data_IF_349572919217
#
_entry.id   IF_349572919217
#
_cell.length_a   1.000
_cell.length_b   1.000
_cell.length_c   1.000
_cell.angle_alpha   90.00
_cell.angle_beta   90.00
_cell.angle_gamma   90.00
#
_symmetry.space_group_name_H-M   'P 1'
#
loop_
_entity.id
_entity.type
_entity.pdbx_description
1 polymer ?
#
# COMPACT_ATOMS: atom_id res chain seq x y z
N UNK A 1 -10.88 37.74 -69.72
CA UNK A 1 -10.96 38.37 -68.27
C UNK A 1 -11.88 37.81 -67.99
N UNK A 2 -11.67 37.55 -66.55
CA UNK A 2 -12.23 36.96 -65.44
C UNK A 2 -12.48 34.85 -65.21
N UNK A 3 -12.29 34.67 -64.17
CA UNK A 3 -12.25 33.75 -63.36
C UNK A 3 -13.71 33.67 -62.55
N UNK A 4 -14.18 32.21 -62.56
CA UNK A 4 -14.94 31.86 -60.66
C UNK A 4 -15.19 30.56 -60.99
N UNK A 5 -14.51 29.52 -60.48
CA UNK A 5 -14.67 29.14 -59.34
C UNK A 5 -15.25 27.94 -58.66
N UNK A 6 -15.22 27.25 -58.62
CA UNK A 6 -15.43 25.53 -58.06
C UNK A 6 -15.62 25.45 -56.57
N UNK A 7 -16.64 25.46 -56.13
CA UNK A 7 -16.59 25.15 -54.38
C UNK A 7 -17.06 23.23 -54.55
N UNK A 8 -15.85 22.72 -53.96
CA UNK A 8 -16.15 21.62 -53.67
C UNK A 8 -16.43 21.35 -52.18
N UNK A 9 -17.53 20.55 -51.55
CA UNK A 9 -18.09 20.84 -50.31
C UNK A 9 -17.08 20.02 -49.67
N UNK A 10 -16.17 20.17 -48.60
CA UNK A 10 -15.49 19.17 -47.83
C UNK A 10 -15.86 19.06 -46.69
N UNK A 11 -16.81 18.04 -46.08
CA UNK A 11 -17.40 17.91 -44.91
C UNK A 11 -16.09 16.73 -44.02
N UNK A 12 -15.04 17.01 -43.52
CA UNK A 12 -14.34 16.57 -42.50
C UNK A 12 -14.91 15.19 -41.92
N UNK A 13 -13.88 14.45 -42.06
CA UNK A 13 -14.70 12.95 -41.60
C UNK A 13 -14.17 12.90 -39.75
N UNK A 14 -13.43 14.25 -38.82
CA UNK A 14 -13.56 14.10 -37.51
C UNK A 14 -14.63 14.06 -36.82
N UNK A 15 -15.97 13.79 -37.43
CA UNK A 15 -17.19 14.59 -36.19
C UNK A 15 -17.78 12.69 -36.08
N UNK A 16 -17.64 12.00 -37.25
CA UNK A 16 -18.38 10.97 -37.05
C UNK A 16 -17.63 9.65 -36.17
N UNK A 17 -16.12 10.06 -36.23
CA UNK A 17 -15.79 9.11 -34.93
C UNK A 17 -15.78 8.94 -33.54
N UNK A 18 -16.48 10.59 -33.43
CA UNK A 18 -16.38 10.94 -31.40
C UNK A 18 -18.39 10.31 -30.89
N UNK A 19 -18.92 10.45 -32.68
CA UNK A 19 -20.21 9.99 -32.26
C UNK A 19 -20.33 8.60 -31.65
N UNK A 20 -19.75 7.61 -32.99
CA UNK A 20 -19.52 6.53 -32.83
C UNK A 20 -18.85 6.01 -31.16
N UNK A 21 -17.87 6.55 -31.29
CA UNK A 21 -17.96 6.34 -29.79
C UNK A 21 -17.98 6.12 -28.71
N UNK A 22 -18.88 7.35 -28.84
CA UNK A 22 -19.95 7.52 -27.78
C UNK A 22 -21.35 6.35 -27.77
N UNK A 23 -21.69 5.81 -28.75
CA UNK A 23 -22.86 4.97 -29.24
C UNK A 23 -22.19 3.86 -28.69
N UNK A 24 -21.23 3.88 -29.50
CA UNK A 24 -20.53 2.11 -28.80
C UNK A 24 -19.89 1.88 -27.20
N UNK A 25 -20.50 3.12 -26.68
CA UNK A 25 -19.68 2.91 -25.04
C UNK A 25 -21.07 2.86 -24.75
N UNK A 26 -22.20 2.61 -25.38
CA UNK A 26 -23.58 2.90 -23.96
C UNK A 26 -23.81 1.25 -24.41
N UNK A 27 -23.42 0.07 -25.02
CA UNK A 27 -24.14 -0.77 -24.98
C UNK A 27 -22.89 -2.13 -24.62
N UNK A 28 -22.35 -1.78 -23.90
CA UNK A 28 -21.35 -2.80 -23.16
C UNK A 28 -21.35 -2.82 -21.73
N UNK A 29 -22.95 -2.77 -21.12
CA UNK A 29 -22.35 -3.50 -19.50
C UNK A 29 -22.63 -4.78 -19.95
N UNK A 30 -21.36 -5.40 -20.26
CA UNK A 30 -20.89 -7.00 -19.54
C UNK A 30 -21.22 -6.67 -17.90
N UNK A 31 -22.32 -6.93 -17.26
CA UNK A 31 -22.28 -7.06 -15.92
C UNK A 31 -21.23 -7.69 -15.09
N UNK A 32 -20.37 -7.28 -14.76
CA UNK A 32 -18.93 -7.92 -14.13
C UNK A 32 -19.84 -7.23 -12.65
N UNK A 33 -20.38 -7.94 -12.20
CA UNK A 33 -21.31 -8.02 -10.42
C UNK A 33 -20.03 -7.62 -9.31
N UNK A 34 -19.72 -6.71 -9.47
CA UNK A 34 -18.59 -5.58 -8.23
C UNK A 34 -18.91 -4.65 -8.02
N UNK A 35 -18.89 -5.03 -6.35
CA UNK A 35 -19.77 -3.79 -5.61
C UNK A 35 -18.82 -2.65 -5.70
N UNK A 36 -17.78 -2.26 -6.67
CA UNK A 36 -17.11 -0.85 -6.84
C UNK A 36 -17.89 0.00 -7.60
N UNK A 37 -18.24 1.19 -6.96
CA UNK A 37 -18.52 2.11 -7.71
C UNK A 37 -17.33 2.62 -9.05
N UNK A 38 -17.23 2.08 -9.73
CA UNK A 38 -16.48 2.31 -11.32
C UNK A 38 -16.97 3.38 -12.04
N UNK A 39 -15.56 4.04 -12.10
CA UNK A 39 -16.06 5.34 -13.36
C UNK A 39 -16.22 6.86 -12.36
N UNK A 40 -15.80 7.05 -11.42
CA UNK A 40 -16.25 8.49 -10.36
C UNK A 40 -15.50 9.26 -10.29
N UNK A 41 -14.22 9.00 -9.79
CA UNK A 41 -13.15 9.22 -8.76
C UNK A 41 -11.93 10.52 -9.88
N UNK A 42 -11.69 11.46 -9.68
CA UNK A 42 -11.11 12.33 -10.39
C UNK A 42 -9.28 11.44 -10.30
N UNK A 43 -8.04 11.60 -11.18
CA UNK A 43 -7.42 11.50 -10.67
C UNK A 43 -6.34 12.21 -9.53
N UNK A 44 -7.07 13.54 -8.82
CA UNK A 44 -6.49 14.18 -7.60
C UNK A 44 -7.16 13.42 -6.87
N UNK A 45 -8.18 13.18 -6.64
CA UNK A 45 -8.65 12.58 -5.13
C UNK A 45 -7.66 10.98 -5.00
N UNK A 46 -7.95 10.34 -6.44
CA UNK A 46 -6.63 9.43 -6.24
C UNK A 46 -5.12 9.33 -5.91
N UNK A 47 -4.51 10.33 -6.58
CA UNK A 47 -3.49 10.39 -6.46
C UNK A 47 -3.16 11.14 -4.64
N UNK A 48 -4.63 11.80 -4.28
CA UNK A 48 -4.55 12.40 -2.97
C UNK A 48 -4.30 10.73 -1.81
N UNK A 49 -5.40 10.13 -2.28
CA UNK A 49 -5.44 8.56 -1.43
C UNK A 49 -4.35 7.99 -1.42
N UNK A 50 -3.49 7.64 -2.94
CA UNK A 50 -2.15 7.31 -2.82
C UNK A 50 -0.90 7.86 -2.14
N UNK A 51 -0.83 9.30 -1.90
CA UNK A 51 0.34 9.79 -0.90
C UNK A 51 -0.56 9.77 0.33
N UNK A 52 -1.39 9.37 0.79
CA UNK A 52 -2.30 9.79 2.17
C UNK A 52 -2.51 8.81 3.14
N UNK A 53 -3.28 7.78 2.14
CA UNK A 53 -3.31 6.43 2.56
C UNK A 53 -3.13 4.98 2.96
N UNK A 54 -2.04 5.37 1.56
CA UNK A 54 -1.51 4.18 1.14
C UNK A 54 -0.05 4.01 1.93
N UNK A 55 0.89 4.44 2.56
CA UNK A 55 2.11 4.30 3.57
C UNK A 55 1.91 5.21 4.44
N UNK A 56 0.82 6.20 4.78
CA UNK A 56 1.32 6.98 5.76
C UNK A 56 1.40 6.79 7.03
N UNK A 57 0.72 5.42 7.89
CA UNK A 57 1.06 4.90 8.59
C UNK A 57 2.58 4.20 8.83
N UNK A 58 3.15 3.20 7.74
CA UNK A 58 4.43 2.94 7.71
C UNK A 58 5.68 3.59 7.67
N UNK A 59 5.49 4.94 7.36
CA UNK A 59 6.48 5.58 6.87
C UNK A 59 7.23 5.94 8.47
N UNK A 60 6.42 5.79 9.52
CA UNK A 60 6.94 5.74 10.46
C UNK A 60 7.81 4.87 11.18
N UNK A 61 8.28 3.81 10.21
CA UNK A 61 8.76 2.27 10.69
C UNK A 61 10.08 2.02 9.57
N UNK A 62 10.31 2.97 8.29
CA UNK A 62 11.20 3.10 7.62
C UNK A 62 12.30 3.53 7.75
N UNK A 63 12.69 4.45 8.28
CA UNK A 63 13.87 4.87 9.16
C UNK A 63 14.87 3.76 9.90
N UNK A 64 13.92 2.67 10.98
CA UNK A 64 14.80 1.63 11.03
C UNK A 64 14.81 0.83 9.86
N UNK A 65 13.42 0.01 9.22
CA UNK A 65 13.64 -1.29 8.74
C UNK A 65 14.52 -0.80 7.38
N UNK A 66 14.94 0.42 6.75
CA UNK A 66 15.88 0.71 5.55
C UNK A 66 17.36 0.92 6.33
N UNK A 67 16.96 2.23 6.70
CA UNK A 67 18.55 2.86 6.31
C UNK A 67 19.05 2.29 7.85
N UNK A 68 18.62 1.68 8.41
CA UNK A 68 19.41 1.03 9.72
C UNK A 68 20.11 -0.46 9.51
N UNK A 69 20.12 -0.75 8.38
CA UNK A 69 20.00 -1.78 7.54
C UNK A 69 21.17 -1.65 6.73
N UNK A 70 21.09 -0.57 5.61
CA UNK A 70 21.62 0.19 4.45
C UNK A 70 22.50 0.96 5.16
N UNK A 71 22.68 1.35 5.74
CA UNK A 71 23.38 2.90 6.26
C UNK A 71 23.22 3.56 5.06
N UNK A 72 23.86 4.99 5.29
CA UNK A 72 23.46 5.97 4.39
C UNK A 72 23.65 5.57 2.83
N UNK A 73 24.54 4.95 2.30
CA UNK A 73 25.11 4.92 0.89
C UNK A 73 24.50 3.64 0.36
N UNK A 74 24.13 2.70 0.96
CA UNK A 74 22.91 2.08 0.42
C UNK A 74 22.08 2.24 0.70
N UNK A 75 21.81 2.75 2.05
CA UNK A 75 20.00 2.92 2.11
C UNK A 75 19.30 3.86 0.93
N UNK A 76 20.16 5.56 0.90
CA UNK A 76 19.84 6.43 -0.32
C UNK A 76 19.71 5.55 -1.74
N UNK A 77 21.06 4.90 -2.11
CA UNK A 77 20.70 4.22 -3.66
C UNK A 77 19.74 3.29 -3.50
N UNK A 78 19.34 2.57 -2.56
CA UNK A 78 18.42 1.59 -2.60
C UNK A 78 17.08 2.40 -2.64
N UNK A 79 16.19 3.54 -1.86
CA UNK A 79 15.43 4.41 -2.07
C UNK A 79 15.10 4.93 -3.53
N UNK A 80 16.25 5.42 -4.06
CA UNK A 80 16.24 5.74 -5.10
C UNK A 80 15.92 5.21 -6.39
N UNK A 81 17.04 3.78 -6.17
CA UNK A 81 16.70 2.72 -7.32
C UNK A 81 15.43 1.95 -7.36
N UNK A 82 14.96 1.85 -6.43
CA UNK A 82 14.17 0.45 -6.08
C UNK A 82 12.72 1.82 -6.27
N UNK A 83 12.63 2.54 -5.93
CA UNK A 83 11.37 3.83 -5.74
C UNK A 83 11.20 3.73 -7.69
N UNK A 84 12.46 4.31 -8.22
CA UNK A 84 12.12 4.69 -10.02
C UNK A 84 11.65 3.30 -10.58
N UNK A 85 12.31 2.46 -10.09
CA UNK A 85 11.88 0.47 -10.82
C UNK A 85 10.45 0.49 -10.93
N UNK A 86 9.85 0.95 -9.07
CA UNK A 86 8.52 0.33 -8.82
C UNK A 86 7.87 1.51 -9.56
N UNK A 87 7.66 2.55 -9.69
CA UNK A 87 7.29 3.47 -10.51
C UNK A 87 7.10 3.25 -11.75
N UNK A 88 8.34 2.65 -12.57
CA UNK A 88 8.09 1.91 -13.96
C UNK A 88 7.42 0.98 -14.34
N UNK A 89 7.37 0.11 -12.92
CA UNK A 89 6.92 -1.14 -12.74
C UNK A 89 4.76 -1.15 -12.58
N UNK A 90 4.53 -0.35 -11.88
CA UNK A 90 3.32 0.61 -11.62
C UNK A 90 2.45 1.22 -12.69
N UNK A 91 3.84 2.35 -13.78
CA UNK A 91 3.62 2.73 -14.67
C UNK A 91 2.90 2.01 -15.99
N UNK A 92 4.04 0.69 -15.55
CA UNK A 92 3.40 -0.17 -16.69
C UNK A 92 2.34 -1.03 -16.88
N UNK A 93 1.89 -1.40 -15.55
CA UNK A 93 0.86 -2.33 -15.31
C UNK A 93 -0.24 -1.23 -15.19
N UNK A 94 -0.40 -0.07 -15.00
CA UNK A 94 -1.26 1.05 -15.43
C UNK A 94 -1.71 0.76 -17.01
N UNK A 95 -0.77 0.66 -17.93
CA UNK A 95 -1.06 0.47 -19.64
C UNK A 95 -1.57 -0.75 -20.04
N UNK A 96 -2.23 -1.78 -19.05
CA UNK A 96 -2.44 -3.28 -18.85
C UNK A 96 -4.01 -2.95 -18.49
N UNK A 97 -4.69 -1.73 -18.00
CA UNK A 97 -5.39 -1.87 -17.66
C UNK A 97 -7.05 -2.51 -18.45
N UNK A 98 -7.04 -2.15 -19.87
CA UNK A 98 -7.65 -2.00 -21.07
C UNK A 98 -6.72 -2.93 -22.06
N UNK A 99 -7.02 -3.80 -22.17
CA UNK A 99 -6.25 -5.10 -23.34
C UNK A 99 -7.50 -5.44 -24.34
N UNK A 100 -7.48 -5.18 -25.81
CA UNK A 100 -8.40 -4.97 -26.72
C UNK A 100 -9.56 -4.27 -26.61
N UNK A 101 -10.78 -4.92 -26.10
CA UNK A 101 -12.12 -4.20 -25.61
C UNK A 101 -12.69 -5.00 -24.15
N UNK A 102 -11.79 -5.22 -23.54
CA UNK A 102 -11.63 -5.69 -22.03
C UNK A 102 -11.17 -5.03 -21.25
N UNK A 103 -11.68 -4.25 -20.05
CA UNK A 103 -11.18 -3.59 -19.01
C UNK A 103 -11.44 -4.36 -17.69
N UNK A 104 -10.40 -4.51 -17.26
CA UNK A 104 -10.12 -5.35 -15.86
C UNK A 104 -10.06 -4.36 -14.70
N UNK A 105 -11.18 -4.59 -14.24
CA UNK A 105 -11.30 -3.88 -12.51
C UNK A 105 -10.79 -4.56 -11.94
N UNK A 106 -10.07 -6.36 -11.16
CA UNK A 106 -9.44 -6.88 -10.44
C UNK A 106 -8.16 -7.25 -10.90
N UNK A 107 -6.89 -7.23 -10.17
CA UNK A 107 -5.82 -7.72 -11.04
C UNK A 107 -5.55 -9.63 -11.10
N UNK A 108 -6.14 -10.36 -10.40
CA UNK A 108 -6.63 -11.62 -10.75
C UNK A 108 -7.24 -11.67 -11.80
N UNK A 109 -8.28 -10.83 -12.66
CA UNK A 109 -9.16 -11.36 -13.76
C UNK A 109 -8.34 -10.92 -14.51
N UNK A 110 -7.07 -9.64 -14.54
CA UNK A 110 -6.33 -9.03 -15.86
C UNK A 110 -5.42 -10.73 -16.19
N UNK A 111 -4.50 -10.95 -14.86
CA UNK A 111 -4.32 -12.35 -14.93
C UNK A 111 -4.69 -13.65 -15.02
N UNK A 112 -6.14 -13.96 -15.21
CA UNK A 112 -6.90 -14.98 -15.69
C UNK A 112 -6.73 -14.83 -17.21
N UNK A 113 -7.36 -13.97 -17.73
CA UNK A 113 -7.63 -13.57 -18.77
C UNK A 113 -6.11 -13.97 -19.69
N UNK A 114 -5.01 -13.07 -19.57
CA UNK A 114 -3.33 -13.40 -20.40
C UNK A 114 -2.85 -14.78 -20.36
N UNK A 115 -2.90 -15.42 -18.43
CA UNK A 115 -2.58 -16.72 -18.11
C UNK A 115 -3.42 -17.86 -18.12
N UNK A 116 -4.84 -17.72 -17.81
CA UNK A 116 -5.44 -18.64 -17.36
C UNK A 116 -5.67 -18.95 -15.82
N UNK A 117 -6.67 -19.98 -15.31
CA UNK A 117 -6.92 -20.38 -14.10
C UNK A 117 -5.93 -19.91 -12.87
N UNK A 118 -5.04 -20.93 -13.04
CA UNK A 118 -4.08 -20.94 -12.46
C UNK A 118 -3.25 -19.49 -12.02
N UNK A 119 -3.22 -18.61 -12.79
CA UNK A 119 -2.51 -17.13 -12.37
C UNK A 119 -3.69 -16.19 -11.58
N UNK A 120 -5.03 -16.57 -11.58
CA UNK A 120 -5.76 -16.17 -10.98
C UNK A 120 -5.69 -16.73 -9.28
N UNK A 121 -5.30 -17.81 -9.28
CA UNK A 121 -5.22 -18.26 -7.75
C UNK A 121 -4.19 -17.63 -7.29
N UNK A 122 -3.20 -17.75 -8.37
CA UNK A 122 -2.01 -17.66 -7.45
C UNK A 122 -2.21 -15.87 -7.12
N UNK A 123 -2.32 -15.14 -7.98
CA UNK A 123 -2.58 -13.26 -8.00
C UNK A 123 -3.23 -13.19 -6.56
N UNK A 124 -4.92 -14.33 -6.24
CA UNK A 124 -5.75 -13.80 -5.32
C UNK A 124 -4.75 -14.15 -4.40
N UNK A 125 -4.61 -15.14 -3.88
CA UNK A 125 -3.35 -15.49 -2.60
C UNK A 125 -2.30 -14.57 -2.00
N UNK A 126 -2.11 -14.17 -3.28
CA UNK A 126 -1.08 -12.95 -3.26
C UNK A 126 -1.40 -11.75 -2.64
N UNK A 127 -2.60 -11.27 -3.53
CA UNK A 127 -3.02 -9.96 -2.79
C UNK A 127 -3.45 -10.06 -1.76
N UNK A 128 -4.84 -11.40 -1.19
CA UNK A 128 -5.00 -12.08 0.09
C UNK A 128 -4.33 -11.89 1.00
N UNK A 129 -2.42 -12.32 0.93
CA UNK A 129 -1.86 -12.24 1.96
C UNK A 129 -1.17 -10.66 2.13
N UNK A 130 -1.36 -10.15 0.97
CA UNK A 130 -0.69 -8.57 1.30
C UNK A 130 -1.85 -7.61 1.70
N UNK A 131 -3.26 -8.26 1.55
CA UNK A 131 -4.09 -7.43 2.66
C UNK A 131 -4.01 -7.80 4.30
N UNK A 132 -3.95 -9.19 4.51
CA UNK A 132 -4.13 -9.67 5.35
C UNK A 132 -2.93 -9.35 6.81
N UNK A 133 -1.65 -9.26 5.76
CA UNK A 133 -0.33 -8.83 6.66
C UNK A 133 -0.42 -7.25 7.06
N UNK A 134 -0.94 -6.66 5.71
CA UNK A 134 -1.58 -5.00 5.66
C UNK A 134 -2.08 -4.63 7.15
N UNK A 135 -3.30 -5.35 7.19
CA UNK A 135 -4.39 -4.94 8.24
C UNK A 135 -3.49 -5.87 9.98
N UNK A 136 -2.46 -6.93 9.70
CA UNK A 136 -1.68 -7.03 11.25
C UNK A 136 -1.19 -5.49 11.49
N UNK A 137 -0.33 -5.09 10.89
CA UNK A 137 0.31 -4.32 10.57
C UNK A 137 0.02 -2.69 11.26
N UNK A 138 -1.63 -2.60 10.65
CA UNK A 138 -2.49 -1.38 10.81
C UNK A 138 -2.33 -1.43 12.25
N UNK A 139 -2.90 -2.47 12.49
CA UNK A 139 -3.36 -3.06 14.30
C UNK A 139 -2.48 -3.02 14.99
N UNK A 140 -0.98 -3.41 14.64
CA UNK A 140 -0.02 -2.87 15.43
C UNK A 140 0.67 -1.57 16.11
N UNK A 141 0.53 -0.77 14.61
CA UNK A 141 0.60 0.69 14.51
C UNK A 141 0.20 1.29 15.39
N UNK A 142 -1.86 0.80 15.43
CA UNK A 142 -2.61 1.56 16.37
C UNK A 142 -2.24 1.28 17.38
N UNK A 143 -1.91 0.03 18.03
CA UNK A 143 -1.22 -0.62 19.06
C UNK A 143 0.08 0.31 19.85
N UNK A 144 1.13 0.28 19.22
CA UNK A 144 2.05 1.49 19.58
C UNK A 144 1.55 2.90 19.89
N UNK A 145 0.51 3.44 18.95
CA UNK A 145 0.27 4.66 18.64
C UNK A 145 -0.30 5.14 20.31
N UNK A 146 -1.67 4.55 20.54
CA UNK A 146 -2.05 4.06 21.71
C UNK A 146 -1.18 4.19 23.12
N UNK A 147 0.04 3.28 22.92
CA UNK A 147 0.83 2.89 23.87
C UNK A 147 1.63 3.93 24.58
N UNK A 148 1.70 4.76 23.29
CA UNK A 148 2.85 6.05 23.61
C UNK A 148 2.20 7.56 23.77
N UNK A 149 0.62 7.28 23.94
CA UNK A 149 -0.18 8.45 24.10
C UNK A 149 0.00 8.12 25.76
N UNK A 150 0.06 6.56 26.02
CA UNK A 150 -0.15 6.60 27.90
C UNK A 150 0.78 6.58 28.20
N UNK A 151 1.98 6.43 27.57
CA UNK A 151 3.56 6.77 28.52
C UNK A 151 3.93 8.00 28.86
N UNK A 152 3.25 9.01 28.05
CA UNK A 152 2.97 10.73 28.78
C UNK A 152 2.07 10.42 29.64
N UNK A 153 1.45 9.66 30.10
CA UNK A 153 0.53 9.94 31.64
C UNK A 153 0.77 9.00 32.63
N UNK A 154 1.29 7.78 31.90
CA UNK A 154 1.98 6.88 33.13
C UNK A 154 3.44 6.42 33.12
N UNK A 155 4.13 6.77 34.29
CA UNK A 155 5.29 6.11 34.38
C UNK A 155 5.40 4.48 34.13
N UNK A 156 4.22 3.57 34.12
CA UNK A 156 4.20 2.17 34.40
C UNK A 156 3.05 1.99 32.95
N UNK A 157 3.29 2.10 31.30
CA UNK A 157 2.27 1.95 30.63
C UNK A 157 1.99 0.34 30.92
N UNK A 158 0.75 -0.04 30.06
CA UNK A 158 0.15 -1.48 29.98
C UNK A 158 1.04 -2.16 28.69
N UNK A 159 1.01 -3.44 29.10
CA UNK A 159 1.70 -3.71 27.93
C UNK A 159 0.85 -3.59 26.42
N UNK A 160 2.29 -3.60 25.55
CA UNK A 160 1.48 -3.84 23.94
C UNK A 160 0.39 -4.38 23.79
N UNK A 161 0.17 -5.78 24.08
CA UNK A 161 -0.91 -6.03 23.80
C UNK A 161 -2.57 -5.75 23.97
N UNK A 162 -2.82 -5.36 24.96
CA UNK A 162 -3.41 -4.41 25.87
C UNK A 162 -4.20 -3.38 24.45
N UNK A 163 -3.10 -2.65 24.12
CA UNK A 163 -3.75 -1.19 23.05
C UNK A 163 -3.58 -2.28 21.81
N UNK A 164 -3.73 -3.37 21.38
CA UNK A 164 -3.17 -4.43 20.00
C UNK A 164 -5.05 -4.31 20.04
N UNK A 165 -5.28 -4.97 21.58
CA UNK A 165 -6.73 -5.38 21.55
C UNK A 165 -7.58 -4.47 21.78
N UNK A 166 -7.73 -3.40 21.86
CA UNK A 166 -8.30 -2.10 22.14
C UNK A 166 -8.09 -1.53 20.57
N UNK A 167 -7.12 -1.37 19.77
CA UNK A 167 -7.05 -1.46 18.81
C UNK A 167 -8.12 -2.05 17.51
N UNK A 168 -7.62 -3.30 17.61
CA UNK A 168 -8.98 -4.52 16.67
C UNK A 168 -9.98 -4.14 16.98
N UNK A 169 -10.26 -3.99 18.45
CA UNK A 169 -11.64 -3.50 18.87
C UNK A 169 -12.70 -2.27 18.09
N UNK A 170 -11.84 -1.46 17.58
CA UNK A 170 -11.88 -0.20 17.09
C UNK A 170 -12.11 -0.13 15.56
N UNK A 171 -11.43 -1.23 15.09
CA UNK A 171 -11.38 -1.10 13.71
C UNK A 171 -12.39 -2.10 13.75
N UNK A 172 -12.73 -3.36 14.26
CA UNK A 172 -13.78 -3.95 14.25
C UNK A 172 -15.52 -3.40 14.54
N UNK A 173 -15.44 -2.21 15.20
CA UNK A 173 -16.89 -1.18 15.67
C UNK A 173 -16.66 -0.37 13.95
N UNK A 174 -15.86 0.03 14.12
CA UNK A 174 -15.33 1.09 12.65
C UNK A 174 -15.89 0.15 11.67
N UNK A 175 -15.51 -0.84 11.35
CA UNK A 175 -16.03 -1.87 9.99
C UNK A 175 -17.48 -2.16 9.94
N UNK A 176 -17.93 -2.24 11.29
CA UNK A 176 -19.50 -2.78 11.12
C UNK A 176 -20.21 -1.54 10.90
N UNK A 177 -19.87 -0.31 11.96
CA UNK A 177 -20.70 0.64 11.20
C UNK A 177 -20.90 1.25 10.19
N UNK A 178 -19.50 1.32 9.53
CA UNK A 178 -18.96 1.55 8.15
C UNK A 178 -18.50 0.82 7.45
N UNK A 179 -19.46 -0.02 6.99
CA UNK A 179 -19.26 -1.35 5.81
C UNK A 179 -18.75 -1.00 4.68
N UNK A 180 -19.03 0.26 4.10
CA UNK A 180 -18.64 0.61 2.83
C UNK A 180 -17.94 1.60 2.16
N UNK A 181 -16.60 0.92 0.92
CA UNK A 181 -15.73 2.27 1.06
C UNK A 181 -16.42 3.55 0.41
N UNK A 182 -17.38 3.58 -0.10
CA UNK A 182 -17.87 5.48 -0.52
C UNK A 182 -18.48 5.97 0.59
N UNK A 183 -18.95 5.36 1.33
CA UNK A 183 -18.87 6.14 2.59
C UNK A 183 -17.70 6.67 3.20
N UNK A 184 -16.48 6.52 3.04
CA UNK A 184 -15.13 6.67 3.33
C UNK A 184 -14.57 8.05 2.59
N UNK A 185 -15.38 8.43 1.56
CA UNK A 185 -15.08 9.72 0.46
C UNK A 185 -15.12 10.71 1.60
N UNK A 186 -15.84 10.89 1.96
CA UNK A 186 -15.66 12.25 2.79
C UNK A 186 -14.98 12.13 3.92
N UNK A 187 -14.40 11.00 3.86
CA UNK A 187 -13.20 11.38 4.71
C UNK A 187 -11.57 11.65 4.62
N UNK A 188 -11.60 11.34 3.23
CA UNK A 188 -10.37 11.36 3.41
C UNK A 188 -9.80 12.64 2.74
N UNK A 189 -10.86 14.36 2.43
CA UNK A 189 -9.93 15.30 3.09
C UNK A 189 -9.34 15.95 3.99
N UNK A 190 -10.59 15.00 5.50
CA UNK A 190 -9.84 15.28 6.45
C UNK A 190 -8.46 14.81 6.94
N UNK A 191 -9.11 12.87 6.23
CA UNK A 191 -7.40 12.29 6.40
C UNK A 191 -6.45 12.80 6.28
N UNK A 192 -6.57 13.82 4.94
CA UNK A 192 -5.71 14.05 4.14
C UNK A 192 -4.48 15.22 5.11
N UNK A 193 -5.75 16.11 5.42
CA UNK A 193 -5.19 17.30 5.92
C UNK A 193 -4.37 17.03 7.23
N UNK A 194 -5.38 15.88 8.74
CA UNK A 194 -4.96 15.14 9.38
C UNK A 194 -2.89 14.96 9.24
N UNK A 195 -2.98 13.82 7.97
CA UNK A 195 -2.03 13.28 7.33
C UNK A 195 -0.64 14.28 7.57
N UNK A 196 -0.75 15.01 6.48
CA UNK A 196 0.08 16.10 6.38
C UNK A 196 0.60 17.16 7.88
N UNK A 197 -0.70 17.34 8.72
CA UNK A 197 -0.46 17.52 9.68
C UNK A 197 0.83 17.48 10.95
N UNK A 198 0.35 15.60 10.62
CA UNK A 198 1.48 15.38 11.46
C UNK A 198 2.82 15.02 10.89
N UNK A 199 2.71 15.02 9.55
CA UNK A 199 3.69 14.99 9.32
C UNK A 199 5.11 15.62 9.33
N UNK A 200 4.10 16.97 9.32
CA UNK A 200 4.77 18.93 9.65
C UNK A 200 5.70 18.57 11.17
N UNK A 201 4.61 18.36 12.09
CA UNK A 201 4.61 17.61 13.43
C UNK A 201 6.10 16.80 13.29
N UNK A 202 5.78 15.63 12.89
CA UNK A 202 7.27 14.72 13.17
C UNK A 202 8.65 15.43 12.80
N UNK A 203 8.44 15.80 11.31
CA UNK A 203 9.38 17.04 10.95
C UNK A 203 10.33 17.93 11.62
N UNK A 204 9.13 18.58 12.36
CA UNK A 204 9.41 19.52 12.71
C UNK A 204 10.70 19.33 14.20
N UNK A 205 10.02 18.07 14.91
CA UNK A 205 10.48 17.56 16.02
C UNK A 205 11.97 16.83 15.69
N UNK A 206 11.95 16.10 14.48
CA UNK A 206 12.78 15.53 14.27
C UNK A 206 14.52 16.26 13.62
N UNK A 207 13.73 17.53 13.10
CA UNK A 207 15.34 18.48 13.09
C UNK A 207 15.69 19.35 14.38
N UNK A 208 14.71 19.49 15.06
CA UNK A 208 14.72 19.84 16.81
C UNK A 208 15.88 18.64 17.37
N UNK A 209 15.32 17.63 17.16
CA UNK A 209 16.09 16.37 17.99
C UNK A 209 17.41 16.23 17.28
N UNK A 210 17.75 16.13 15.34
CA UNK A 210 18.70 15.70 14.95
C UNK A 210 19.59 16.95 15.13
N UNK A 211 19.57 18.52 15.38
CA UNK A 211 20.29 19.48 16.09
C UNK A 211 21.13 19.10 17.39
N UNK A 212 20.33 18.68 18.51
CA UNK A 212 20.51 18.80 20.02
C UNK A 212 20.97 17.21 20.38
N UNK A 213 20.80 16.27 19.25
CA UNK A 213 21.83 14.94 19.53
C UNK A 213 23.01 14.92 18.80
N UNK A 214 24.53 15.35 19.38
CA UNK A 214 25.75 15.52 19.31
C UNK A 214 26.45 13.77 18.28
N UNK A 215 26.45 12.99 19.29
CA UNK A 215 27.04 11.63 19.33
C UNK A 215 25.83 10.47 18.36
N UNK A 216 25.83 10.67 17.45
CA UNK A 216 25.00 9.89 16.36
C UNK A 216 25.71 8.25 15.89
N UNK A 217 25.20 7.29 16.31
CA UNK A 217 26.36 6.13 15.07
C UNK A 217 25.48 6.04 14.30
N UNK A 218 26.09 5.29 13.12
CA UNK A 218 25.38 5.51 11.76
C UNK A 218 25.98 3.83 11.34
N UNK A 219 26.91 3.12 12.25
CA UNK A 219 27.37 1.65 11.81
C UNK A 219 26.14 0.78 11.81
N UNK A 220 26.55 0.04 10.80
CA UNK A 220 25.92 -1.05 10.80
C UNK A 220 26.66 -2.21 11.50
N UNK A 221 25.59 -2.87 12.60
CA UNK A 221 26.32 -3.73 13.39
C UNK A 221 25.63 -4.94 12.49
N UNK A 222 26.63 -6.00 13.47
CA UNK A 222 25.80 -7.47 13.39
C UNK A 222 26.77 -8.43 12.40
N UNK A 223 27.14 -9.54 12.13
CA UNK A 223 27.92 -11.03 11.71
C UNK A 223 27.40 -9.94 10.09
N UNK A 224 28.59 -10.59 9.35
CA UNK A 224 28.51 -10.64 7.59
C UNK A 224 27.05 -11.24 6.77
N UNK A 225 26.86 -12.50 7.98
CA UNK A 225 25.51 -12.85 7.42
C UNK A 225 24.50 -11.90 7.85
N UNK A 226 24.41 -11.80 8.98
CA UNK A 226 23.23 -10.74 9.05
C UNK A 226 23.23 -9.41 8.55
N UNK A 227 24.03 -8.58 8.39
CA UNK A 227 23.91 -7.75 7.37
C UNK A 227 23.57 -8.27 5.88
N UNK A 228 23.70 -9.18 5.09
CA UNK A 228 23.09 -9.47 3.91
C UNK A 228 21.74 -9.57 4.25
N UNK A 229 21.19 -10.58 5.22
CA UNK A 229 19.77 -10.62 5.55
C UNK A 229 19.05 -9.78 5.72
N UNK A 230 19.40 -8.47 6.49
CA UNK A 230 19.38 -7.20 7.01
C UNK A 230 18.83 -6.55 5.70
N UNK A 231 19.97 -6.31 4.90
CA UNK A 231 19.83 -5.66 3.47
C UNK A 231 18.48 -6.14 2.61
N UNK A 232 18.58 -7.22 2.42
CA UNK A 232 17.10 -8.03 1.51
C UNK A 232 16.01 -7.60 2.59
N UNK A 233 16.30 -7.78 3.61
CA UNK A 233 14.62 -6.68 4.35
C UNK A 233 14.70 -5.73 4.29
N UNK A 234 15.24 -4.97 4.27
CA UNK A 234 15.60 -3.43 3.90
C UNK A 234 14.83 -3.12 2.33
N UNK A 235 15.33 -4.02 1.22
CA UNK A 235 14.67 -4.31 -0.12
C UNK A 235 13.30 -4.20 -0.23
N UNK A 236 13.33 -5.05 0.62
CA UNK A 236 11.40 -5.67 0.79
C UNK A 236 10.68 -4.27 1.76
N UNK A 237 11.10 -4.03 2.26
CA UNK A 237 10.75 -2.24 3.05
C UNK A 237 10.86 -1.21 1.83
N UNK A 238 11.71 -1.47 1.10
CA UNK A 238 11.61 0.06 0.31
C UNK A 238 10.41 -0.43 -0.82
N UNK A 239 10.42 -1.68 -1.23
CA UNK A 239 9.11 -2.12 -1.88
C UNK A 239 7.88 -1.79 -1.69
N UNK A 240 7.62 -2.24 0.08
CA UNK A 240 6.36 -1.63 0.93
C UNK A 240 5.98 -0.27 0.67
N UNK A 241 7.54 0.55 0.93
CA UNK A 241 7.23 1.97 0.66
C UNK A 241 6.66 2.76 -0.54
N UNK A 242 6.71 1.81 -1.67
CA UNK A 242 6.29 2.32 -2.89
C UNK A 242 5.46 1.39 -3.88
N UNK A 243 4.77 0.11 -3.21
CA UNK A 243 3.86 -0.48 -4.00
C UNK A 243 2.68 -0.97 -3.28
N UNK A 244 1.92 -1.24 -3.74
CA UNK A 244 -0.26 -1.43 -3.27
C UNK A 244 -0.23 -2.52 -3.51
N UNK A 245 0.06 -3.09 -4.56
CA UNK A 245 -0.41 -4.54 -4.86
C UNK A 245 -1.88 -4.48 -5.54
N UNK A 246 -2.26 -3.39 -5.02
CA UNK A 246 -3.69 -3.34 -5.88
C UNK A 246 -3.75 -2.32 -6.54
N UNK A 247 -2.76 -1.88 -7.84
CA UNK A 247 -3.18 -0.79 -8.63
C UNK A 247 -4.33 -0.91 -9.54
N UNK A 248 -4.32 -2.24 -9.78
CA UNK A 248 -5.43 -2.06 -10.91
C UNK A 248 -6.99 -2.16 -10.53
N UNK A 249 -7.04 -2.45 -9.01
CA UNK A 249 -8.09 -2.21 -8.39
C UNK A 249 -8.85 -0.64 -7.72
N UNK A 250 -7.46 0.20 -7.69
CA UNK A 250 -7.69 1.78 -7.16
C UNK A 250 -7.67 2.28 -8.70
N UNK A 251 -6.96 1.64 -9.76
CA UNK A 251 -7.00 2.53 -10.98
C UNK A 251 -8.65 2.30 -11.91
N UNK A 252 -9.24 1.29 -11.41
CA UNK A 252 -10.68 0.92 -12.08
C UNK A 252 -11.99 1.62 -11.19
N UNK A 253 -11.59 2.42 -10.14
CA UNK A 253 -12.56 3.43 -9.81
C UNK A 253 -12.60 5.40 -10.56
N UNK A 254 -11.32 5.24 -10.89
CA UNK A 254 -10.91 6.44 -12.32
C UNK A 254 -11.80 6.71 -13.41
N UNK A 255 -12.49 8.01 -13.28
CA UNK A 255 -13.32 8.08 -14.51
C UNK A 255 -12.47 8.17 -15.69
N UNK A 256 -12.97 8.42 -17.05
CA UNK A 256 -12.31 7.82 -18.02
C UNK A 256 -11.69 8.84 -18.25
N UNK A 257 -10.86 8.80 -19.31
CA UNK A 257 -9.89 8.10 -19.68
C UNK A 257 -8.96 7.24 -18.16
N UNK A 258 -8.80 6.47 -18.16
CA UNK A 258 -8.49 5.56 -16.92
C UNK A 258 -6.61 5.63 -16.69
N UNK A 259 -6.25 4.93 -18.01
CA UNK A 259 -5.05 5.20 -17.69
C UNK A 259 -4.08 6.35 -17.87
N UNK A 260 -4.47 7.54 -18.08
CA UNK A 260 -4.09 8.44 -18.47
C UNK A 260 -4.36 9.07 -17.34
N UNK A 261 -5.32 8.65 -16.82
CA UNK A 261 -5.56 9.51 -15.19
C UNK A 261 -4.98 8.65 -13.80
N UNK A 262 -4.60 7.57 -14.13
CA UNK A 262 -4.04 7.16 -13.04
C UNK A 262 -2.32 7.17 -13.32
N UNK A 263 -1.79 7.46 -14.80
CA UNK A 263 -0.74 8.05 -14.77
C UNK A 263 -0.26 9.37 -13.93
N UNK A 264 -1.24 9.90 -14.09
CA UNK A 264 -1.16 11.22 -13.60
C UNK A 264 -0.96 11.05 -11.79
N UNK A 265 -2.12 10.32 -11.39
CA UNK A 265 -1.80 9.84 -10.10
C UNK A 265 -0.86 9.15 -10.00
N UNK A 266 0.20 8.40 -10.68
CA UNK A 266 1.31 8.02 -9.89
C UNK A 266 2.75 9.11 -10.01
N UNK A 267 2.01 9.83 -10.81
CA UNK A 267 3.03 10.94 -10.99
C UNK A 267 3.36 11.78 -9.47
N UNK A 268 1.98 12.22 -8.84
CA UNK A 268 1.82 12.81 -8.04
C UNK A 268 1.98 11.86 -6.70
N UNK A 269 2.11 11.03 -6.54
CA UNK A 269 2.41 9.49 -5.75
C UNK A 269 4.54 9.69 -5.81
N UNK A 270 4.71 9.19 -6.66
CA UNK A 270 6.07 9.50 -7.13
C UNK A 270 6.95 10.31 -6.84
N UNK A 271 6.21 11.74 -7.16
CA UNK A 271 6.63 13.33 -6.56
C UNK A 271 6.70 13.32 -5.39
N UNK A 272 5.62 14.07 -4.79
CA UNK A 272 5.06 14.45 -3.56
C UNK A 272 5.00 13.43 -2.88
N UNK A 273 4.70 12.22 -2.75
CA UNK A 273 4.19 11.32 -2.16
C UNK A 273 5.89 10.79 -1.60
N UNK A 274 6.73 10.39 -2.17
CA UNK A 274 8.16 10.24 -2.12
C UNK A 274 8.81 11.50 -1.47
N UNK A 275 8.81 12.58 -1.63
CA UNK A 275 9.22 13.84 -1.08
C UNK A 275 9.43 13.50 0.23
N UNK A 276 7.66 13.71 1.35
CA UNK A 276 7.68 13.60 2.36
C UNK A 276 7.94 12.03 2.59
N UNK A 277 7.90 10.53 2.36
CA UNK A 277 7.91 9.74 2.55
C UNK A 277 9.24 9.07 2.79
N UNK A 278 9.79 9.80 1.84
CA UNK A 278 12.21 9.31 2.24
C UNK A 278 12.38 10.67 2.51
N UNK A 279 12.17 11.72 2.47
CA UNK A 279 12.22 13.19 3.69
C UNK A 279 12.81 12.01 4.99
N UNK A 280 11.15 12.18 5.42
CA UNK A 280 10.89 11.26 7.06
C UNK A 280 11.89 10.05 7.17
N UNK A 281 12.15 9.66 6.46
CA UNK A 281 12.41 8.26 6.73
C UNK A 281 14.30 8.66 7.14
N UNK A 282 14.68 9.74 5.54
CA UNK A 282 15.95 9.92 6.05
C UNK A 282 16.41 10.66 7.17
N UNK A 283 15.39 12.02 7.43
CA UNK A 283 15.49 12.52 8.65
C UNK A 283 15.38 11.83 9.85
N UNK A 284 14.44 11.15 9.91
CA UNK A 284 14.29 10.16 11.35
C UNK A 284 16.01 9.16 11.02
N UNK A 285 16.91 8.66 10.47
CA UNK A 285 17.80 8.22 10.55
C UNK A 285 19.10 9.17 10.89
N UNK A 286 18.85 10.25 10.36
CA UNK A 286 19.78 11.26 10.39
C UNK A 286 19.58 12.19 11.95
N UNK A 287 18.73 11.83 12.73
CA UNK A 287 17.70 12.46 13.86
C UNK A 287 18.41 11.45 15.07
N UNK A 288 18.67 10.01 14.86
CA UNK A 288 18.94 9.08 15.71
C UNK A 288 20.08 7.90 15.50
N UNK A 289 20.04 7.97 14.03
CA UNK A 289 21.39 6.58 14.14
C UNK A 289 20.57 5.63 13.87
N UNK A 290 21.75 4.36 14.39
CA UNK A 290 20.87 3.20 14.55
C UNK A 290 20.72 3.03 15.48
N UNK A 291 19.92 3.86 16.80
CA UNK A 291 19.17 4.09 17.37
C UNK A 291 17.43 4.36 17.34
N UNK A 292 17.33 4.57 16.27
CA UNK A 292 16.43 4.93 15.87
C UNK A 292 15.31 3.49 15.78
N UNK A 293 14.10 3.54 16.74
CA UNK A 293 13.31 2.52 17.01
C UNK A 293 12.29 2.22 16.21
N UNK A 294 11.43 0.57 15.61
CA UNK A 294 11.10 0.43 14.71
C UNK A 294 9.11 1.14 14.73
N UNK A 295 9.04 2.13 15.49
CA UNK A 295 7.85 3.34 15.57
C UNK A 295 8.32 4.39 16.00
N UNK A 296 9.16 5.24 14.78
CA UNK A 296 9.61 6.92 15.18
C UNK A 296 9.41 7.58 16.13
N UNK A 297 7.81 7.88 16.70
CA UNK A 297 6.99 8.44 17.55
C UNK A 297 7.64 8.13 18.63
N UNK A 298 7.88 6.34 19.05
CA UNK A 298 8.87 6.39 20.20
C UNK A 298 10.34 6.94 21.11
N UNK A 299 10.53 7.95 20.12
CA UNK A 299 12.23 8.33 19.98
C UNK A 299 12.24 9.61 19.72
N UNK A 300 10.80 10.51 19.79
CA UNK A 300 10.73 11.90 19.16
C UNK A 300 10.98 12.55 21.11
N UNK A 301 11.35 13.70 21.21
CA UNK A 301 12.13 14.40 22.29
C UNK A 301 10.84 16.06 22.53
N UNK A 302 9.82 15.57 21.92
CA UNK A 302 8.68 16.97 21.85
C UNK A 302 7.98 17.26 23.34
N UNK A 303 7.39 18.04 23.52
CA UNK A 303 6.93 18.39 24.71
C UNK A 303 5.90 17.50 24.60
N UNK A 304 4.78 17.05 25.89
CA UNK A 304 4.19 15.36 25.79
C UNK A 304 3.22 15.94 24.63
N UNK A 305 2.50 17.26 24.37
CA UNK A 305 1.47 17.53 24.17
C UNK A 305 1.51 17.44 22.37
N UNK A 306 2.78 17.37 22.07
CA UNK A 306 3.11 16.96 20.52
C UNK A 306 3.15 15.48 20.27
N UNK A 307 3.83 15.27 21.34
CA UNK A 307 3.57 13.39 20.90
C UNK A 307 2.40 12.65 20.92
N UNK A 308 1.56 13.05 21.99
CA UNK A 308 0.46 13.15 22.35
C UNK A 308 -0.43 13.00 20.84
N UNK A 309 -0.68 14.58 20.47
CA UNK A 309 -1.16 14.68 19.16
C UNK A 309 -0.83 13.77 18.00
N UNK A 310 0.37 13.51 18.09
CA UNK A 310 0.65 13.01 16.66
C UNK A 310 0.57 11.45 16.92
N UNK A 311 0.72 10.98 17.95
CA UNK A 311 0.11 9.30 18.31
C UNK A 311 -1.38 9.66 17.74
N UNK A 312 -2.10 10.34 18.76
CA UNK A 312 -3.42 10.76 18.35
C UNK A 312 -3.67 10.33 16.72
N UNK A 313 -3.36 11.41 15.93
CA UNK A 313 -3.33 11.74 14.64
C UNK A 313 -2.92 10.52 14.15
N UNK A 314 -1.90 9.63 14.20
CA UNK A 314 -1.47 8.20 13.65
C UNK A 314 -2.65 7.36 13.85
N UNK A 315 -3.14 7.08 15.08
CA UNK A 315 -4.25 6.17 15.37
C UNK A 315 -5.06 6.66 14.52
N UNK A 316 -5.93 7.66 14.34
CA UNK A 316 -7.22 7.61 13.73
C UNK A 316 -7.39 7.87 12.49
N UNK A 317 -5.41 7.61 11.44
CA UNK A 317 -5.22 7.84 10.35
C UNK A 317 -5.06 6.56 10.36
N UNK A 318 -4.23 5.64 10.85
CA UNK A 318 -4.43 3.76 10.87
C UNK A 318 -5.77 3.23 10.58
N UNK A 319 -6.92 3.70 11.18
CA UNK A 319 -8.10 3.59 11.26
C UNK A 319 -8.70 3.49 9.59
N UNK A 320 -8.43 4.85 9.31
CA UNK A 320 -8.71 4.93 7.37
C UNK A 320 -8.08 4.48 6.98
N UNK A 321 -6.35 4.34 7.19
CA UNK A 321 -5.78 3.43 5.85
C UNK A 321 -6.25 1.54 6.03
N UNK A 322 -6.33 1.44 7.34
CA UNK A 322 -6.72 0.23 7.85
C UNK A 322 -8.55 -0.30 6.89
N UNK A 323 -9.60 0.53 7.18
CA UNK A 323 -10.13 0.10 6.14
C UNK A 323 -10.61 0.27 4.66
N UNK A 324 -9.61 0.69 4.38
CA UNK A 324 -9.04 0.58 2.61
C UNK A 324 -8.48 -0.22 2.12
N UNK A 325 -7.58 -1.30 3.29
CA UNK A 325 -6.85 -2.36 2.63
C UNK A 325 -7.83 -3.44 3.01
N UNK A 326 -9.10 -3.51 4.16
CA UNK A 326 -9.50 -4.57 4.63
C UNK A 326 -10.83 -4.82 3.37
N UNK A 327 -11.40 -3.54 2.99
CA UNK A 327 -12.43 -3.80 2.00
C UNK A 327 -12.64 -4.57 1.17
N UNK A 328 -11.24 -5.08 0.08
CA UNK A 328 -11.31 -6.03 -0.63
C UNK A 328 -11.77 -7.39 -0.19
N UNK A 329 -11.20 -7.79 1.24
CA UNK A 329 -11.06 -9.15 1.71
C UNK A 329 -13.33 -8.84 2.16
N UNK A 330 -13.75 -7.82 2.64
CA UNK A 330 -15.08 -7.98 3.44
C UNK A 330 -16.10 -7.86 2.24
N UNK A 331 -15.47 -7.51 1.32
CA UNK A 331 -16.00 -7.68 0.05
C UNK A 331 -16.89 -8.84 -0.57
N UNK A 332 -14.94 -9.64 -0.32
CA UNK A 332 -15.23 -11.28 -0.78
C UNK A 332 -15.78 -11.68 -0.05
N UNK A 333 -15.66 -11.71 1.41
CA UNK A 333 -16.65 -12.87 2.46
C UNK A 333 -17.79 -12.35 2.17
N UNK A 334 -18.41 -11.32 2.02
CA UNK A 334 -20.01 -10.49 2.01
C UNK A 334 -20.36 -11.34 0.81
N UNK A 335 -19.82 -11.29 -0.90
CA UNK A 335 -20.65 -12.09 -1.80
C UNK A 335 -20.52 -13.33 -1.20
N UNK A 336 -19.90 -13.93 -0.48
CA UNK A 336 -19.63 -15.25 -0.73
C UNK A 336 -21.13 -15.96 0.45
N UNK A 337 -21.00 -15.05 1.37
CA UNK A 337 -21.85 -15.20 2.68
C UNK A 337 -22.79 -14.68 3.15
N UNK A 338 -23.14 -13.60 2.32
CA UNK A 338 -24.37 -12.84 2.61
C UNK A 338 -25.51 -13.01 1.87
N UNK A 339 -26.62 -13.01 2.21
CA UNK A 339 -27.69 -13.21 1.21
C UNK A 339 -27.92 -11.98 0.56
N UNK A 340 -27.52 -12.38 -0.88
CA UNK A 340 -27.85 -10.64 -2.01
C UNK A 340 -28.99 -10.55 -2.28
N UNK A 341 -30.07 -11.60 -1.79
CA UNK A 341 -31.64 -11.27 -1.99
C UNK A 341 -32.22 -10.12 -0.79
N UNK A 342 -31.37 -10.21 0.41
CA UNK A 342 -31.85 -9.35 1.42
C UNK A 342 -31.02 -7.80 1.12
N UNK A 343 -31.44 -6.84 1.78
CA UNK A 343 -30.02 -5.57 1.86
C UNK A 343 -29.70 -5.65 3.25
N UNK A 344 -28.27 -5.49 2.93
CA UNK A 344 -27.49 -5.23 3.99
C UNK A 344 -27.81 -5.37 5.40
N UNK A 345 -28.57 -4.18 5.40
CA UNK A 345 -29.13 -3.87 7.02
C UNK A 345 -30.30 -5.14 7.61
N UNK A 346 -30.32 -5.87 7.00
CA UNK A 346 -31.66 -7.08 7.12
C UNK A 346 -31.07 -7.46 8.50
N UNK A 347 -31.86 -8.23 9.14
CA UNK A 347 -31.84 -8.32 10.79
C UNK A 347 -30.79 -9.96 10.41
N UNK A 348 -30.79 -11.11 9.41
CA UNK A 348 -30.05 -12.27 8.95
C UNK A 348 -28.46 -11.13 8.41
N UNK A 349 -28.90 -10.91 7.56
CA UNK A 349 -27.04 -10.07 7.33
C UNK A 349 -26.46 -9.33 8.16
N UNK A 350 -27.05 -8.44 8.59
CA UNK A 350 -26.43 -7.72 9.98
C UNK A 350 -25.66 -8.91 11.16
N UNK A 351 -26.53 -10.13 11.51
CA UNK A 351 -26.04 -11.33 11.87
C UNK A 351 -24.91 -11.85 11.48
N UNK A 352 -24.62 -12.26 10.00
CA UNK A 352 -24.16 -12.64 9.22
C UNK A 352 -22.44 -11.47 9.18
N UNK A 353 -22.60 -10.23 8.72
CA UNK A 353 -21.71 -9.32 8.94
C UNK A 353 -21.25 -9.35 10.47
N UNK A 354 -21.69 -8.84 11.37
CA UNK A 354 -21.53 -9.18 12.51
C UNK A 354 -20.30 -10.51 12.41
N UNK A 355 -20.58 -11.37 12.91
CA UNK A 355 -19.61 -12.83 12.49
C UNK A 355 -19.06 -12.62 11.85
N UNK A 356 -18.53 -12.31 10.82
CA UNK A 356 -17.49 -12.43 9.97
C UNK A 356 -16.57 -11.82 10.61
N UNK A 357 -16.94 -10.08 10.58
CA UNK A 357 -16.11 -9.13 11.04
C UNK A 357 -15.24 -9.60 12.73
N UNK A 358 -16.29 -10.02 13.38
CA UNK A 358 -15.80 -10.51 14.95
C UNK A 358 -15.15 -11.70 14.35
N UNK A 359 -14.89 -12.77 13.37
CA UNK A 359 -13.68 -13.75 13.74
C UNK A 359 -13.07 -13.31 12.74
N UNK A 360 -13.06 -12.46 12.19
CA UNK A 360 -11.82 -11.69 10.97
C UNK A 360 -10.62 -11.00 11.86
N UNK A 361 -11.13 -10.12 12.78
CA UNK A 361 -10.49 -8.98 13.50
C UNK A 361 -10.37 -9.65 14.59
N UNK A 362 -10.85 -10.58 15.38
CA UNK A 362 -9.95 -11.43 16.29
C UNK A 362 -8.98 -12.18 15.97
N UNK A 363 -9.22 -13.03 14.92
CA UNK A 363 -8.17 -13.72 14.48
C UNK A 363 -6.89 -12.85 13.90
N UNK A 364 -7.18 -11.70 13.01
CA UNK A 364 -5.98 -10.69 12.71
C UNK A 364 -5.49 -10.28 14.43
N UNK A 365 -6.33 -9.44 15.26
CA UNK A 365 -5.49 -9.05 16.55
C UNK A 365 -5.05 -10.11 17.30
N UNK A 366 -5.23 -11.39 17.01
CA UNK A 366 -4.55 -12.29 17.63
C UNK A 366 -3.46 -12.84 17.73
N UNK A 367 -2.91 -12.85 15.99
CA UNK A 367 -2.09 -13.40 15.46
C UNK A 367 -1.12 -12.00 16.15
N UNK A 368 -1.48 -10.76 15.66
CA UNK A 368 -0.50 -9.69 15.88
C UNK A 368 0.17 -9.66 17.38
N UNK A 369 -0.97 -9.61 18.39
CA UNK A 369 -0.84 -9.61 19.43
C UNK A 369 0.64 -10.34 20.49
N UNK A 370 0.04 -11.73 19.56
CA UNK A 370 1.14 -12.92 19.69
C UNK A 370 2.59 -12.35 19.19
N UNK A 371 2.68 -11.48 17.84
CA UNK A 371 3.99 -11.53 17.25
C UNK A 371 3.80 -9.91 17.26
N UNK A 372 4.26 -9.14 17.70
CA UNK A 372 4.35 -7.21 17.18
C UNK A 372 5.61 -6.80 16.94
N UNK A 373 5.94 -7.68 16.15
CA UNK A 373 7.13 -7.34 15.01
C UNK A 373 6.68 -6.23 13.34
N UNK A 374 6.91 -4.80 13.69
CA UNK A 374 6.31 -4.16 12.68
C UNK A 374 7.40 -4.57 11.65
N UNK A 375 8.70 -5.07 11.65
CA UNK A 375 9.59 -5.43 10.66
C UNK A 375 9.36 -6.65 10.01
N UNK A 376 8.60 -7.77 10.75
CA UNK A 376 8.36 -8.89 10.20
C UNK A 376 7.45 -9.20 9.18
N UNK A 377 6.38 -7.81 9.63
CA UNK A 377 4.80 -7.88 8.61
C UNK A 377 5.93 -6.63 7.51
N UNK A 378 6.06 -5.71 7.75
CA UNK A 378 6.89 -5.23 6.05
C UNK A 378 7.50 -6.25 5.56
N UNK A 379 8.35 -7.05 6.06
CA UNK A 379 9.18 -7.93 5.28
C UNK A 379 8.06 -8.88 4.10
N UNK A 380 7.37 -9.43 4.99
CA UNK A 380 6.95 -10.33 4.59
C UNK A 380 6.00 -10.15 3.44
N UNK A 381 5.41 -8.72 3.67
CA UNK A 381 4.62 -8.47 2.50
C UNK A 381 5.23 -7.86 1.45
N UNK A 382 6.30 -7.52 1.83
CA UNK A 382 7.69 -6.73 0.87
C UNK A 382 7.92 -7.89 -0.16
N UNK A 383 8.56 -8.82 0.86
CA UNK A 383 8.95 -9.92 -0.34
C UNK A 383 8.03 -10.57 -0.73
N UNK A 384 7.32 -11.60 0.23
CA UNK A 384 6.23 -12.73 -0.79
C UNK A 384 4.94 -12.61 -1.77
N UNK A 385 4.76 -11.02 -1.33
CA UNK A 385 3.48 -10.76 -1.79
C UNK A 385 3.60 -9.59 -2.95
N UNK A 386 4.66 -8.71 -2.36
CA UNK A 386 4.62 -7.47 -3.44
C UNK A 386 5.70 -6.91 -4.54
N UNK A 387 6.79 -8.28 -4.33
CA UNK A 387 7.84 -8.56 -5.39
C UNK A 387 7.22 -8.93 -6.68
N UNK A 388 6.35 -10.34 -6.60
CA UNK A 388 6.04 -10.80 -7.58
C UNK A 388 4.33 -10.02 -8.47
N UNK A 389 3.81 -9.40 -7.39
CA UNK A 389 2.51 -8.26 -7.95
C UNK A 389 3.15 -6.90 -8.38
N UNK A 390 4.48 -6.56 -8.10
CA UNK A 390 4.92 -5.51 -8.86
C UNK A 390 5.83 -5.38 -9.89
N UNK A 391 6.27 -6.53 -9.74
CA UNK A 391 7.48 -6.72 -10.98
C UNK A 391 7.07 -7.34 -11.75
N UNK A 392 7.06 -9.29 -11.39
CA UNK A 392 6.99 -10.18 -12.14
C UNK A 392 5.86 -9.95 -13.24
N UNK A 393 4.69 -10.11 -12.51
CA UNK A 393 3.42 -9.94 -13.01
C UNK A 393 3.29 -8.99 -14.17
N UNK A 394 3.50 -7.67 -13.89
CA UNK A 394 3.43 -6.68 -15.10
C UNK A 394 4.13 -6.77 -16.02
N UNK A 395 5.75 -7.33 -15.90
CA UNK A 395 6.63 -7.90 -17.28
C UNK A 395 6.16 -9.22 -17.55
N UNK A 396 5.08 -9.95 -17.33
CA UNK A 396 4.72 -11.46 -17.64
C UNK A 396 3.54 -10.98 -18.66
N UNK A 397 2.99 -10.20 -18.27
CA UNK A 397 1.99 -9.33 -18.87
C UNK A 397 2.19 -8.83 -20.29
N UNK A 398 3.72 -7.77 -19.95
CA UNK A 398 3.81 -7.22 -21.43
C UNK A 398 4.23 -8.21 -22.24
N UNK A 399 5.10 -9.40 -21.76
CA UNK A 399 5.51 -10.17 -22.73
C UNK A 399 4.56 -11.00 -23.77
N UNK A 400 3.42 -11.48 -22.92
CA UNK A 400 2.46 -12.11 -23.02
C UNK A 400 1.33 -10.94 -24.50
N UNK A 401 1.28 -9.85 -23.50
CA UNK A 401 0.80 -8.82 -25.17
C UNK A 401 1.18 -8.08 -26.11
N UNK A 402 2.35 -7.60 -25.58
CA UNK A 402 3.43 -6.68 -26.47
C UNK A 402 4.72 -7.52 -26.84
N UNK A 403 4.78 -8.71 -26.42
CA UNK A 403 5.91 -9.42 -26.56
C UNK A 403 6.37 -9.37 -27.92
N UNK A 404 4.97 -9.96 -28.92
CA UNK A 404 5.19 -10.57 -30.73
C UNK A 404 5.69 -9.52 -31.47
N UNK A 405 5.69 -8.52 -31.13
CA UNK A 405 5.47 -6.84 -31.42
C UNK A 405 6.63 -6.00 -31.04
N UNK A 406 6.85 -6.46 -29.58
CA UNK A 406 8.01 -5.49 -29.00
C UNK A 406 9.18 -5.86 -29.48
N UNK A 407 10.08 -4.30 -29.50
CA UNK A 407 11.70 -4.66 -29.95
C UNK A 407 12.23 -5.65 -28.89
N UNK A 408 13.50 -6.19 -29.18
CA UNK A 408 14.49 -7.34 -28.75
C UNK A 408 14.73 -6.77 -27.13
N UNK A 409 15.33 -5.39 -27.20
CA UNK A 409 15.77 -4.95 -25.55
C UNK A 409 14.75 -4.68 -24.73
N UNK A 410 13.58 -4.38 -25.44
CA UNK A 410 12.53 -4.33 -24.22
C UNK A 410 11.98 -5.70 -23.77
N UNK A 411 12.04 -6.86 -24.78
CA UNK A 411 11.49 -8.55 -24.23
C UNK A 411 12.87 -8.80 -23.56
N UNK A 412 13.84 -8.60 -24.08
CA UNK A 412 15.09 -8.74 -23.23
C UNK A 412 15.05 -7.85 -21.21
N UNK A 413 14.61 -6.89 -21.63
CA UNK A 413 14.34 -6.15 -20.33
C UNK A 413 13.33 -6.82 -19.33
N UNK A 414 12.36 -7.12 -19.80
CA UNK A 414 11.07 -7.97 -19.00
C UNK A 414 11.29 -8.90 -18.57
N UNK A 415 11.99 -10.35 -19.51
CA UNK A 415 12.51 -11.71 -19.24
C UNK A 415 13.43 -10.99 -18.38
N UNK A 416 14.72 -10.27 -17.86
CA UNK A 416 15.76 -9.96 -17.00
C UNK A 416 14.64 -9.25 -15.56
N UNK A 417 13.94 -9.13 -15.68
CA UNK A 417 12.47 -7.96 -14.69
C UNK A 417 12.44 -9.21 -13.80
N UNK A 418 11.83 -10.69 -14.78
CA UNK A 418 10.97 -11.73 -14.03
C UNK A 418 12.28 -12.42 -14.12
N UNK A 419 12.90 -12.70 -14.12
CA UNK A 419 14.40 -13.42 -13.35
C UNK A 419 14.97 -13.16 -12.31
N UNK A 420 15.28 -11.51 -12.71
CA UNK A 420 15.83 -11.36 -10.88
C UNK A 420 15.05 -10.74 -10.25
N UNK A 421 13.49 -10.58 -10.36
CA UNK A 421 12.95 -9.80 -9.60
C UNK A 421 12.40 -11.96 -8.80
N UNK A 422 12.34 -12.48 -9.44
CA UNK A 422 11.85 -14.29 -8.89
C UNK A 422 13.12 -14.53 -8.23
N UNK A 423 14.38 -14.37 -8.16
CA UNK A 423 16.04 -14.61 -7.91
C UNK A 423 15.49 -13.52 -5.96
N UNK A 424 15.16 -12.62 -6.23
CA UNK A 424 15.13 -11.61 -5.36
C UNK A 424 14.31 -11.83 -4.73
N UNK A 425 12.90 -12.23 -4.89
CA UNK A 425 11.75 -13.04 -4.00
C UNK A 425 12.16 -13.76 -3.20
N UNK A 426 12.77 -14.66 -3.81
CA UNK A 426 13.47 -15.85 -2.99
C UNK A 426 14.03 -15.63 -1.94
N UNK A 427 15.22 -14.92 -2.44
CA UNK A 427 16.35 -14.44 -1.25
C UNK A 427 15.60 -13.24 -0.23
N UNK A 428 14.73 -12.41 -0.65
CA UNK A 428 13.90 -11.57 0.58
C UNK A 428 13.14 -12.29 1.07
N UNK A 429 12.08 -13.37 1.33
CA UNK A 429 11.67 -14.30 2.09
C UNK A 429 12.22 -15.18 2.55
N UNK A 430 13.42 -15.73 2.26
CA UNK A 430 14.19 -16.10 3.10
C UNK A 430 15.11 -15.67 4.45
N UNK A 431 15.13 -14.61 3.91
CA UNK A 431 15.57 -13.30 4.97
C UNK A 431 14.16 -13.13 5.82
N UNK A 432 13.15 -12.59 5.48
CA UNK A 432 11.52 -12.78 6.10
C UNK A 432 11.24 -13.56 7.21
N UNK A 433 12.15 -14.71 6.68
CA UNK A 433 11.10 -15.90 7.61
C UNK A 433 12.57 -16.04 8.54
N UNK A 434 13.71 -15.76 8.58
CA UNK A 434 15.07 -15.77 8.93
C UNK A 434 14.80 -14.82 10.24
N UNK A 435 14.28 -13.75 10.01
CA UNK A 435 14.30 -12.21 10.90
C UNK A 435 12.84 -12.45 11.95
N UNK A 436 11.45 -13.68 11.18
CA UNK A 436 10.73 -14.03 12.54
C UNK A 436 11.38 -14.78 13.34
N UNK A 437 12.01 -15.94 12.59
CA UNK A 437 12.47 -16.63 13.78
C UNK A 437 13.55 -16.42 15.02
N UNK A 438 14.57 -15.17 14.04
CA UNK A 438 15.16 -14.77 15.25
C UNK A 438 14.53 -14.05 15.83
N UNK A 439 13.31 -12.92 15.99
CA UNK A 439 12.65 -12.39 16.76
C UNK A 439 11.96 -13.47 17.84
N UNK A 440 11.14 -14.83 17.52
CA UNK A 440 10.97 -15.75 18.00
C UNK A 440 11.76 -16.32 19.43
N UNK A 441 12.90 -16.86 19.00
CA UNK A 441 13.57 -17.44 19.76
C UNK A 441 14.14 -16.31 20.98
N UNK A 442 13.62 -15.02 20.84
CA UNK A 442 13.97 -14.17 21.96
C UNK A 442 12.57 -13.64 22.83
N UNK A 443 11.57 -13.80 22.38
CA UNK A 443 10.57 -13.28 22.59
C UNK A 443 9.90 -14.25 23.25
N UNK A 444 9.11 -13.90 24.60
CA UNK A 444 8.16 -14.48 25.00
C UNK A 444 6.70 -14.42 24.42
N UNK A 445 5.99 -15.01 24.39
CA UNK A 445 4.89 -15.05 24.08
C UNK A 445 3.87 -13.92 24.97
N UNK A 446 3.23 -13.23 24.39
CA UNK A 446 2.73 -11.87 25.07
C UNK A 446 3.91 -11.00 26.02
N UNK A 447 5.14 -11.63 25.68
CA UNK A 447 5.49 -9.96 26.21
C UNK A 447 6.09 -8.68 25.79
N UNK A 448 5.93 -7.91 26.74
CA UNK A 448 6.28 -6.49 26.18
C UNK A 448 7.55 -6.22 25.38
N UNK A 449 7.24 -5.92 23.86
CA UNK A 449 7.92 -6.13 23.17
C UNK A 449 8.59 -4.91 22.26
#
# INVERSE_FOLDING_TARGET
>A
MEVESRSTNNKSPIVTFEQDQQKGAQNNHVDLTSAHTTDHDSWQQVGLLLVTSFNCGWILSYSNLIMVPLGWKWGIMCLIVVGLYTAYANWLLAAFHVIGDHRFIRYRDLMRFVYGKNMYRITWTLQFFNLLLGNMGFILMGGKALKEINSEFNDSPLRLQYYIVITGAVYFLFSFFIPTISAMRNWLGASALLTLSYIIMVFTVLVKDGKSIQNKDFDISGSQVSKVFNAFGAISAVIVSNASGLLPEIQSTLRRPPVKNMRKALYSQYTVGLLFYYGLTILGYWAYGSMVSSYLPENLSGPRWINVLINAVVFLQSITSQHMFVAPIHEAMDTKFLDINKGMHSRENLKRLFLLRAIFFSGNTLVTAAFPFMGDFVNLLGSFSLVPLTFIFPSMVFIKVKGKTARIEKNAWHWFTIIFSSLLTIATTISAFRLIVDNIQKYHIFADA
#
